data_IF_299763751074
#
_entry.id   IF_299763751074
#
_cell.length_a   1.000
_cell.length_b   1.000
_cell.length_c   1.000
_cell.angle_alpha   90.00
_cell.angle_beta   90.00
_cell.angle_gamma   90.00
#
_symmetry.space_group_name_H-M   'P 1'
#
loop_
_entity.id
_entity.type
_entity.pdbx_description
1 polymer ?
#
# COMPACT_ATOMS: atom_id res chain seq x y z
N UNK A 1 -14.95 -7.24 -6.64
CA UNK A 1 -14.09 -8.35 -7.47
C UNK A 1 -12.75 -8.34 -7.38
N UNK A 2 -11.75 -9.29 -8.41
CA UNK A 2 -10.23 -9.40 -7.61
C UNK A 2 -9.64 -9.38 -9.13
N UNK A 3 -8.81 -8.29 -8.82
CA UNK A 3 -7.39 -8.37 -10.24
C UNK A 3 -6.39 -8.28 -9.28
N UNK A 4 -5.48 -8.71 -10.53
CA UNK A 4 -3.93 -8.84 -10.47
C UNK A 4 -3.20 -7.84 -11.00
N UNK A 5 -2.37 -7.23 -11.16
CA UNK A 5 -1.25 -6.28 -12.37
C UNK A 5 0.30 -6.62 -11.73
N UNK A 6 1.13 -6.36 -12.45
CA UNK A 6 2.37 -6.45 -12.41
C UNK A 6 2.58 -4.90 -11.78
N UNK A 7 3.68 -4.53 -11.08
CA UNK A 7 3.97 -3.04 -10.59
C UNK A 7 4.81 -2.89 -12.07
N UNK A 8 5.06 -1.96 -12.04
CA UNK A 8 6.29 -1.08 -12.71
C UNK A 8 7.75 -1.56 -12.49
N UNK A 9 8.16 -1.71 -13.17
CA UNK A 9 10.13 -2.10 -12.98
C UNK A 9 10.93 -1.13 -12.79
N UNK A 10 10.63 -0.48 -11.29
CA UNK A 10 11.57 0.53 -11.10
C UNK A 10 13.18 0.28 -11.26
N UNK A 11 14.03 0.34 -11.48
CA UNK A 11 15.50 0.49 -10.49
C UNK A 11 15.45 0.84 -9.34
N UNK A 12 16.06 0.03 -8.53
CA UNK A 12 16.21 0.07 -7.14
C UNK A 12 14.85 0.09 -6.64
N UNK A 13 13.78 -0.44 -6.82
CA UNK A 13 12.61 -0.63 -6.09
C UNK A 13 12.58 -1.39 -5.14
N UNK A 14 12.27 -1.64 -4.25
CA UNK A 14 12.10 -2.86 -3.37
C UNK A 14 11.05 -3.93 -3.89
N UNK A 15 12.28 -4.99 -3.75
CA UNK A 15 12.02 -6.55 -4.18
C UNK A 15 10.61 -6.93 -3.33
N UNK A 16 10.28 -8.15 -4.14
CA UNK A 16 9.18 -9.13 -3.59
C UNK A 16 8.22 -8.04 -2.32
N UNK A 17 7.52 -7.54 -3.01
CA UNK A 17 6.43 -6.31 -2.49
C UNK A 17 5.28 -6.59 -2.96
N UNK A 18 4.34 -7.36 -2.49
CA UNK A 18 2.99 -7.18 -2.60
C UNK A 18 1.89 -6.16 -2.21
N UNK A 19 0.95 -5.30 -3.24
CA UNK A 19 0.51 -3.87 -2.96
C UNK A 19 -0.65 -4.21 -2.97
N UNK A 20 -1.84 -4.21 -2.46
CA UNK A 20 -2.66 -4.18 -2.73
C UNK A 20 -3.61 -2.80 -2.64
N UNK A 21 -4.76 -2.94 -3.53
CA UNK A 21 -5.94 -1.58 -3.59
C UNK A 21 -7.10 -2.10 -3.58
N UNK A 22 -7.81 -1.47 -2.35
CA UNK A 22 -9.37 -1.79 -1.90
C UNK A 22 -10.28 -0.92 -2.38
N UNK A 23 -11.30 -1.11 -3.16
CA UNK A 23 -12.66 -0.61 -3.02
C UNK A 23 -13.19 -0.49 -2.30
N UNK A 24 -13.42 0.13 -1.09
CA UNK A 24 -14.54 0.02 0.00
C UNK A 24 -15.38 0.65 0.05
N UNK A 25 -16.89 0.45 0.39
CA UNK A 25 -17.88 1.56 0.52
C UNK A 25 -17.80 1.71 2.16
N UNK A 26 -17.49 2.93 2.53
CA UNK A 26 -17.45 3.24 4.16
C UNK A 26 -18.17 4.58 4.62
N UNK A 27 -18.38 4.66 5.78
CA UNK A 27 -19.12 6.54 6.13
C UNK A 27 -17.49 6.49 6.85
N UNK A 28 -16.88 6.14 7.25
CA UNK A 28 -15.68 6.71 7.22
C UNK A 28 -14.83 8.29 6.66
N UNK A 29 -14.45 8.94 7.48
CA UNK A 29 -13.68 9.90 6.33
C UNK A 29 -12.56 9.70 5.90
N UNK A 30 -12.16 9.98 4.64
CA UNK A 30 -10.92 9.62 4.45
C UNK A 30 -9.43 9.90 5.04
N UNK A 31 -9.41 10.83 6.04
CA UNK A 31 -8.46 11.11 6.77
C UNK A 31 -8.10 9.88 8.03
N UNK A 32 -9.41 9.36 8.48
CA UNK A 32 -9.66 8.21 8.82
C UNK A 32 -9.34 6.64 8.24
N UNK A 33 -8.92 6.55 7.05
CA UNK A 33 -8.35 5.25 6.27
C UNK A 33 -7.32 4.83 6.62
N UNK A 34 -6.65 4.17 7.38
CA UNK A 34 -5.34 3.45 7.83
C UNK A 34 -4.40 2.61 6.58
N UNK A 35 -3.69 3.08 6.26
CA UNK A 35 -3.04 2.55 5.34
C UNK A 35 -2.18 1.30 6.01
N UNK A 36 -1.73 0.11 5.73
CA UNK A 36 -1.06 -0.49 6.21
C UNK A 36 0.15 -1.26 5.55
N UNK A 37 1.27 -0.52 6.22
CA UNK A 37 2.97 -1.38 5.37
C UNK A 37 3.37 -1.89 6.67
N UNK A 38 3.65 -3.15 6.11
CA UNK A 38 4.14 -4.10 6.58
C UNK A 38 5.86 -4.83 6.33
N UNK A 39 6.34 -5.68 7.14
CA UNK A 39 7.09 -6.06 7.23
C UNK A 39 8.53 -5.18 6.40
N UNK A 40 9.31 -5.23 5.45
CA UNK A 40 9.79 -4.22 5.07
C UNK A 40 9.65 -3.54 3.80
N UNK A 41 7.79 -3.30 3.83
CA UNK A 41 6.93 -2.34 2.90
C UNK A 41 6.98 -0.82 4.26
N UNK A 42 7.37 -1.17 4.82
CA UNK A 42 7.05 -0.21 5.96
C UNK A 42 8.05 1.59 5.79
N UNK A 43 8.81 1.18 5.14
CA UNK A 43 10.04 2.07 4.36
C UNK A 43 9.38 2.82 2.98
N UNK A 44 8.11 2.36 2.55
CA UNK A 44 7.63 3.06 1.56
C UNK A 44 6.53 4.05 2.30
N UNK A 45 6.21 4.32 2.98
CA UNK A 45 5.62 5.25 3.97
C UNK A 45 6.78 5.91 5.11
N UNK A 46 7.04 7.08 5.04
CA UNK A 46 7.81 7.42 5.95
C UNK A 46 7.09 8.26 6.71
N UNK A 47 5.97 9.01 6.09
CA UNK A 47 5.23 9.15 7.42
C UNK A 47 4.14 8.79 8.56
N UNK A 48 4.35 7.37 8.51
CA UNK A 48 3.28 6.36 9.50
C UNK A 48 4.47 6.18 10.28
N UNK A 49 5.69 6.47 10.78
CA UNK A 49 6.68 6.07 10.93
C UNK A 49 6.43 7.67 12.44
N UNK A 50 5.77 7.50 13.90
CA UNK A 50 6.01 8.45 14.86
C UNK A 50 5.29 7.49 15.62
#
# INVERSE_FOLDING_TARGET
PLLCAQEIGVEGALERVVRILIHANTDKPRSAIQHVYLRGAEVLRADLHT
#
